data_IF_843306023875
#
_entry.id   IF_843306023875
#
_cell.length_a   1.000
_cell.length_b   1.000
_cell.length_c   1.000
_cell.angle_alpha   90.00
_cell.angle_beta   90.00
_cell.angle_gamma   90.00
#
_symmetry.space_group_name_H-M   'P 1'
#
loop_
_entity.id
_entity.type
_entity.pdbx_description
1 polymer ?
#
# COMPACT_ATOMS: atom_id res chain seq x y z
N UNK A 1 6.73 -10.85 9.88
CA UNK A 1 6.29 -9.96 11.68
C UNK A 1 6.49 -11.04 12.69
N UNK A 2 6.45 -10.60 13.90
CA UNK A 2 6.82 -12.02 15.10
C UNK A 2 6.28 -13.27 15.40
N UNK A 3 5.38 -13.49 14.29
CA UNK A 3 4.45 -14.42 14.08
C UNK A 3 4.86 -15.37 12.94
N UNK A 4 5.88 -15.15 12.33
CA UNK A 4 6.76 -15.56 11.52
C UNK A 4 7.83 -16.22 11.61
N UNK A 5 7.88 -16.11 13.21
CA UNK A 5 9.37 -16.88 13.34
C UNK A 5 9.09 -18.24 14.10
N UNK A 6 9.85 -19.17 13.69
CA UNK A 6 9.40 -20.62 14.07
C UNK A 6 9.68 -21.14 15.24
N UNK A 7 9.66 -20.17 16.09
CA UNK A 7 9.76 -20.43 17.96
C UNK A 7 8.57 -19.25 18.60
N UNK A 8 7.78 -18.48 17.36
CA UNK A 8 7.09 -17.27 18.37
C UNK A 8 6.63 -17.79 18.99
N UNK A 9 6.12 -17.49 20.42
CA UNK A 9 5.11 -17.86 21.59
C UNK A 9 3.60 -17.42 21.01
N UNK A 10 2.25 -18.62 21.11
CA UNK A 10 1.52 -18.47 20.71
C UNK A 10 0.87 -17.15 21.77
N UNK A 11 0.20 -16.06 20.97
CA UNK A 11 -0.95 -15.32 21.36
C UNK A 11 -1.49 -15.87 22.57
N UNK A 12 -1.44 -14.95 23.64
CA UNK A 12 -2.12 -15.13 25.16
C UNK A 12 -2.52 -13.50 25.86
N UNK A 13 -4.04 -13.65 26.44
CA UNK A 13 -4.26 -12.87 26.92
C UNK A 13 -4.62 -12.87 28.44
N UNK A 14 -4.10 -11.95 29.41
CA UNK A 14 -4.38 -11.97 30.66
C UNK A 14 -6.03 -10.62 31.53
N UNK A 15 -6.08 -10.74 32.43
CA UNK A 15 -6.99 -10.16 32.84
C UNK A 15 -6.84 -8.69 32.93
N UNK A 16 -8.00 -7.55 32.13
CA UNK A 16 -7.45 -6.32 31.99
C UNK A 16 -7.20 -5.36 33.65
N UNK A 17 -6.38 -4.78 33.55
CA UNK A 17 -6.64 -3.72 34.59
C UNK A 17 -7.70 -3.10 34.57
N UNK A 18 -7.88 -2.16 35.29
CA UNK A 18 -9.08 -1.05 35.92
C UNK A 18 -8.10 0.11 35.26
N UNK A 19 -9.32 0.97 34.30
CA UNK A 19 -9.05 2.02 33.95
C UNK A 19 -9.98 2.93 33.13
N UNK A 20 -10.09 4.27 33.23
CA UNK A 20 -10.93 4.68 32.85
C UNK A 20 -10.92 5.01 31.31
N UNK A 21 -11.77 4.95 30.31
CA UNK A 21 -12.05 5.20 28.94
C UNK A 21 -11.57 6.92 29.01
N UNK A 22 -10.98 7.31 28.16
CA UNK A 22 -10.60 9.20 27.67
C UNK A 22 -12.30 9.65 26.91
N UNK A 23 -12.61 8.52 25.89
CA UNK A 23 -12.99 8.76 24.69
C UNK A 23 -13.73 7.78 24.25
N UNK A 24 -14.88 7.32 23.77
CA UNK A 24 -15.69 6.41 22.73
C UNK A 24 -15.61 6.79 21.15
N UNK A 25 -14.85 5.96 20.25
CA UNK A 25 -14.76 6.56 19.11
C UNK A 25 -15.20 5.45 18.45
N UNK A 26 -16.32 4.59 18.78
CA UNK A 26 -17.16 3.33 18.05
C UNK A 26 -17.96 3.93 17.06
N UNK A 27 -18.84 5.12 17.91
CA UNK A 27 -19.75 5.89 16.56
C UNK A 27 -19.13 6.52 15.20
N UNK A 28 -17.97 7.30 15.56
CA UNK A 28 -17.02 7.99 14.29
C UNK A 28 -16.37 7.05 13.46
N UNK A 29 -16.06 5.93 14.21
CA UNK A 29 -15.18 5.29 13.18
C UNK A 29 -16.04 4.45 12.18
N UNK A 30 -16.96 4.09 11.88
CA UNK A 30 -17.67 3.97 10.66
C UNK A 30 -17.73 5.17 9.89
N UNK A 31 -17.94 6.19 10.12
CA UNK A 31 -18.68 7.13 9.39
C UNK A 31 -17.18 7.49 8.92
N UNK A 32 -16.17 7.27 9.16
CA UNK A 32 -14.64 7.97 8.28
C UNK A 32 -13.89 6.58 7.89
N UNK A 33 -14.58 5.40 8.14
CA UNK A 33 -14.47 4.26 7.17
C UNK A 33 -15.09 4.34 6.04
N UNK A 34 -16.53 4.91 5.93
CA UNK A 34 -17.21 5.05 4.60
C UNK A 34 -16.22 6.36 3.76
N UNK A 35 -16.16 7.74 4.49
CA UNK A 35 -15.57 8.32 4.06
C UNK A 35 -14.29 8.46 3.11
N UNK A 36 -13.42 7.58 3.88
CA UNK A 36 -11.88 6.68 3.28
C UNK A 36 -12.77 6.04 2.22
N UNK A 37 -13.43 4.77 2.23
CA UNK A 37 -14.15 4.11 1.32
C UNK A 37 -14.35 5.31 -0.15
N UNK A 38 -14.77 5.75 -0.24
CA UNK A 38 -15.15 6.99 -1.01
C UNK A 38 -14.19 7.35 -1.69
N UNK A 39 -13.08 7.69 -0.94
CA UNK A 39 -12.13 8.96 -1.98
C UNK A 39 -10.91 7.82 -2.30
N UNK A 40 -10.58 6.67 -1.69
CA UNK A 40 -9.91 5.35 -2.16
C UNK A 40 -10.46 5.03 -3.29
N UNK A 41 -11.88 4.94 -3.48
CA UNK A 41 -12.33 4.53 -4.83
C UNK A 41 -11.83 5.06 -6.41
N UNK A 42 -11.68 6.60 -5.75
CA UNK A 42 -11.57 7.33 -7.18
C UNK A 42 -9.73 7.94 -7.08
N UNK A 43 -9.30 8.00 -5.89
CA UNK A 43 -7.84 8.35 -5.67
C UNK A 43 -6.69 7.49 -6.76
N UNK A 44 -6.20 7.90 -8.06
CA UNK A 44 -5.44 6.66 -9.07
C UNK A 44 -4.04 6.76 -8.00
N UNK A 45 -3.71 7.39 -6.99
CA UNK A 45 -2.41 7.03 -6.68
C UNK A 45 -2.68 5.77 -5.58
N UNK A 46 -3.63 5.78 -5.18
CA UNK A 46 -4.74 4.22 -4.25
C UNK A 46 -4.82 3.19 -4.97
N UNK A 47 -5.44 3.15 -6.12
CA UNK A 47 -5.71 2.32 -7.39
C UNK A 47 -4.31 1.60 -7.74
N UNK A 48 -3.34 2.67 -8.57
CA UNK A 48 -2.17 1.49 -8.10
C UNK A 48 -1.37 0.70 -7.25
N UNK A 49 -1.67 0.97 -6.00
CA UNK A 49 -1.24 0.26 -5.10
C UNK A 49 -1.86 -0.93 -4.59
N UNK A 50 -3.32 -0.51 -4.86
CA UNK A 50 -4.05 -1.86 -4.67
C UNK A 50 -3.72 -3.20 -5.92
N UNK A 51 -2.86 -2.40 -7.55
CA UNK A 51 -2.80 -3.33 -8.21
C UNK A 51 -1.20 -3.42 -8.02
N UNK A 52 -0.65 -3.19 -7.78
CA UNK A 52 0.91 -3.59 -6.82
C UNK A 52 0.57 -4.66 -5.94
N UNK A 53 -0.43 -4.55 -4.97
CA UNK A 53 -0.84 -5.55 -4.16
C UNK A 53 -0.99 -7.11 -4.79
N UNK A 54 -2.10 -6.89 -5.60
CA UNK A 54 -2.65 -8.00 -6.23
C UNK A 54 -1.74 -8.45 -7.40
N UNK A 55 -0.60 -8.05 -7.85
CA UNK A 55 0.42 -8.62 -8.49
C UNK A 55 1.15 -9.61 -7.13
N UNK A 56 1.67 -8.67 -6.32
CA UNK A 56 2.16 -9.28 -5.45
C UNK A 56 1.93 -10.72 -4.67
N UNK A 57 0.35 -10.65 -4.36
CA UNK A 57 -0.25 -11.57 -3.85
C UNK A 57 0.10 -12.76 -5.12
N UNK A 58 -0.47 -12.71 -6.61
CA UNK A 58 -0.29 -13.38 -7.72
C UNK A 58 1.06 -13.88 -7.81
N UNK A 59 1.92 -13.23 -7.34
CA UNK A 59 3.57 -13.47 -7.53
C UNK A 59 4.01 -14.46 -5.94
N UNK A 60 3.24 -14.76 -4.65
CA UNK A 60 3.51 -15.28 -4.29
C UNK A 60 2.94 -16.57 -3.99
N UNK A 61 1.94 -16.53 -4.67
CA UNK A 61 1.38 -17.69 -5.09
C UNK A 61 1.66 -18.75 -6.12
N UNK A 62 2.59 -18.23 -7.09
CA UNK A 62 3.38 -18.99 -7.59
C UNK A 62 4.47 -19.72 -6.82
N UNK A 63 4.58 -21.18 -6.68
CA UNK A 63 5.23 -22.13 -6.15
C UNK A 63 5.87 -22.47 -7.22
N UNK A 64 6.08 -22.23 -8.98
CA UNK A 64 6.86 -23.61 -9.62
C UNK A 64 7.53 -22.68 -10.33
N UNK A 65 8.02 -22.88 -10.74
CA UNK A 65 9.10 -22.09 -11.97
C UNK A 65 9.83 -22.71 -12.74
N UNK A 66 9.40 -22.54 -14.18
CA UNK A 66 10.36 -23.13 -14.92
C UNK A 66 11.86 -23.32 -15.09
N UNK A 67 12.09 -24.36 -15.42
CA UNK A 67 13.51 -24.26 -15.56
C UNK A 67 14.91 -23.90 -17.15
N UNK A 68 13.39 -24.11 -17.92
CA UNK A 68 13.79 -23.58 -18.90
C UNK A 68 14.10 -22.46 -19.56
N UNK A 69 15.59 -21.67 -20.46
CA UNK A 69 16.22 -20.52 -20.37
C UNK A 69 15.13 -19.61 -21.45
N UNK A 70 14.54 -19.82 -22.08
CA UNK A 70 13.79 -19.29 -23.56
C UNK A 70 12.63 -18.83 -22.86
N UNK A 71 11.82 -20.04 -22.37
CA UNK A 71 10.93 -19.33 -20.60
C UNK A 71 10.95 -18.31 -20.03
N UNK A 72 12.10 -18.63 -19.32
CA UNK A 72 13.03 -17.71 -18.06
C UNK A 72 12.31 -16.60 -18.63
N UNK A 73 13.42 -16.02 -20.05
CA UNK A 73 13.97 -15.14 -20.49
C UNK A 73 12.14 -14.03 -21.23
N UNK A 74 11.09 -15.10 -21.60
CA UNK A 74 10.22 -13.94 -22.20
C UNK A 74 9.29 -13.89 -20.62
N UNK A 75 9.38 -14.56 -19.67
CA UNK A 75 8.60 -14.05 -18.50
C UNK A 75 9.01 -12.38 -17.75
N UNK A 76 10.75 -12.85 -17.98
CA UNK A 76 11.38 -11.58 -17.65
C UNK A 76 11.33 -10.19 -18.23
N UNK A 77 10.62 -10.42 -19.49
CA UNK A 77 10.98 -9.34 -20.88
C UNK A 77 9.53 -8.91 -20.18
N UNK A 78 9.12 -9.57 -19.92
CA UNK A 78 7.41 -9.51 -19.47
C UNK A 78 7.19 -8.38 -18.55
N UNK A 79 7.63 -9.30 -17.47
CA UNK A 79 7.85 -8.27 -15.85
C UNK A 79 8.42 -6.93 -16.50
N UNK A 80 9.60 -6.93 -16.81
CA UNK A 80 10.14 -5.52 -17.13
C UNK A 80 9.19 -4.54 -17.94
N UNK A 81 8.66 -4.99 -18.66
CA UNK A 81 7.67 -4.48 -19.44
C UNK A 81 6.39 -3.51 -18.59
N UNK A 82 5.96 -4.47 -17.87
CA UNK A 82 4.87 -4.39 -16.84
C UNK A 82 5.41 -3.18 -16.16
N UNK A 83 6.53 -3.50 -15.01
CA UNK A 83 7.32 -2.53 -14.64
C UNK A 83 7.39 -1.13 -14.91
N UNK A 84 8.05 -1.03 -16.63
CA UNK A 84 7.98 0.16 -16.96
C UNK A 84 6.72 1.10 -17.39
N UNK A 85 5.97 0.13 -17.94
CA UNK A 85 4.21 0.81 -17.73
C UNK A 85 4.06 1.16 -16.52
N UNK A 86 4.14 0.50 -15.42
CA UNK A 86 3.87 1.18 -14.38
C UNK A 86 4.60 2.33 -13.90
N UNK A 87 5.64 2.10 -14.03
CA UNK A 87 6.59 3.63 -14.07
C UNK A 87 6.22 4.78 -14.55
N UNK A 88 5.50 4.57 -15.67
CA UNK A 88 5.26 5.85 -16.80
C UNK A 88 3.76 6.34 -16.48
N UNK A 89 3.27 5.03 -15.86
CA UNK A 89 1.93 6.06 -15.36
C UNK A 89 1.89 6.79 -14.21
N UNK A 90 2.32 5.95 -13.24
CA UNK A 90 3.49 6.54 -11.66
C UNK A 90 3.64 8.26 -12.09
N UNK A 91 4.59 8.02 -13.15
CA UNK A 91 5.39 9.38 -13.44
C UNK A 91 4.41 10.59 -14.23
N UNK A 92 3.74 9.95 -15.00
CA UNK A 92 2.00 10.90 -15.39
C UNK A 92 1.61 11.40 -14.07
N UNK A 93 1.04 10.46 -13.25
CA UNK A 93 0.29 10.93 -12.04
C UNK A 93 0.90 12.21 -11.35
N UNK A 94 2.39 11.81 -10.77
CA UNK A 94 3.14 12.94 -10.01
C UNK A 94 3.58 13.66 -10.96
N UNK A 95 3.51 13.91 -12.49
CA UNK A 95 4.05 15.18 -12.75
C UNK A 95 5.58 15.14 -13.36
N UNK A 96 6.20 13.48 -13.20
CA UNK A 96 7.82 13.45 -13.11
C UNK A 96 8.23 13.18 -14.61
N UNK A 97 9.00 13.55 -15.24
CA UNK A 97 9.45 13.33 -16.53
C UNK A 97 10.09 12.17 -16.63
N UNK A 98 10.24 11.24 -17.27
CA UNK A 98 10.95 9.94 -17.63
C UNK A 98 11.77 10.07 -18.50
N UNK A 99 13.09 10.34 -18.06
CA UNK A 99 14.45 10.55 -18.87
C UNK A 99 14.81 9.23 -18.86
N UNK A 100 15.29 8.59 -20.19
CA UNK A 100 15.84 7.39 -20.93
C UNK A 100 17.06 6.94 -19.91
N UNK A 101 17.73 5.18 -19.91
CA UNK A 101 18.43 4.88 -18.94
C UNK A 101 19.66 5.66 -18.90
N UNK A 102 19.92 6.26 -18.14
CA UNK A 102 21.03 6.59 -17.19
C UNK A 102 21.47 5.50 -15.91
N UNK A 103 22.23 4.91 -15.55
CA UNK A 103 22.99 4.45 -14.54
C UNK A 103 22.46 5.90 -13.64
N UNK A 104 21.33 6.27 -12.80
CA UNK A 104 21.53 7.56 -11.62
C UNK A 104 20.98 6.74 -10.33
N UNK A 105 21.91 7.35 -9.26
CA UNK A 105 21.57 6.73 -8.41
C UNK A 105 19.88 7.28 -7.45
N UNK A 106 19.20 6.40 -7.20
CA UNK A 106 18.04 6.21 -6.84
C UNK A 106 17.89 7.43 -6.55
N UNK A 107 17.29 8.25 -6.93
CA UNK A 107 16.39 9.61 -6.48
C UNK A 107 15.65 10.02 -5.14
N UNK A 108 16.46 10.69 -4.21
CA UNK A 108 15.49 10.93 -3.31
C UNK A 108 14.34 11.71 -2.92
N UNK A 109 13.98 11.09 -4.47
CA UNK A 109 12.31 11.69 -4.75
C UNK A 109 11.39 11.35 -3.72
N UNK A 110 10.91 12.73 -3.15
CA UNK A 110 9.92 12.32 -2.30
C UNK A 110 8.91 11.38 -2.73
N UNK A 111 8.75 10.18 -2.89
CA UNK A 111 7.68 9.26 -3.56
C UNK A 111 6.65 9.46 -2.57
N UNK A 112 5.02 10.16 -3.53
CA UNK A 112 4.37 10.61 -3.32
C UNK A 112 3.54 9.36 -2.26
N UNK A 113 3.87 10.11 -0.95
CA UNK A 113 2.99 8.80 -0.10
C UNK A 113 1.70 9.06 0.20
N UNK A 114 0.72 8.72 -0.52
CA UNK A 114 -0.71 8.14 -0.60
C UNK A 114 -1.70 7.94 0.84
N UNK A 115 -0.34 7.42 1.95
CA UNK A 115 -0.71 6.86 3.21
C UNK A 115 -0.60 8.15 4.11
N UNK A 116 -0.06 8.82 4.07
CA UNK A 116 -0.04 10.08 4.93
C UNK A 116 -0.86 11.35 4.19
N UNK A 117 -1.10 10.87 2.86
CA UNK A 117 -1.84 12.03 2.58
C UNK A 117 -3.03 11.62 2.85
N UNK A 118 -3.35 10.37 2.78
CA UNK A 118 -5.24 9.85 3.15
C UNK A 118 -5.48 10.00 4.98
N UNK A 119 -4.40 9.61 5.78
CA UNK A 119 -4.05 9.56 6.77
C UNK A 119 -4.47 10.84 7.56
N UNK A 120 -3.91 11.96 6.93
CA UNK A 120 -4.21 13.25 7.00
C UNK A 120 -5.55 13.90 6.54
N UNK A 121 -6.53 13.49 5.79
CA UNK A 121 -7.88 13.59 5.40
C UNK A 121 -8.32 12.97 6.25
N UNK A 122 -8.33 11.96 6.79
CA UNK A 122 -8.86 10.95 7.88
C UNK A 122 -8.88 11.87 9.18
N UNK A 123 -7.96 12.44 9.41
CA UNK A 123 -7.71 13.23 10.83
C UNK A 123 -8.46 14.45 10.52
N UNK A 124 -8.31 15.33 9.02
CA UNK A 124 -9.25 16.41 9.33
C UNK A 124 -10.98 16.16 8.85
N UNK A 125 -11.27 15.15 8.69
CA UNK A 125 -12.76 14.46 9.16
C UNK A 125 -13.05 14.33 10.03
N UNK A 126 -11.99 13.62 11.24
CA UNK A 126 -12.45 13.52 12.77
C UNK A 126 -11.85 14.46 13.65
N UNK A 127 -11.78 15.53 13.17
CA UNK A 127 -11.80 16.83 13.86
C UNK A 127 -12.73 18.05 13.21
N UNK A 128 -13.33 17.56 11.62
CA UNK A 128 -14.43 18.31 11.39
C UNK A 128 -15.84 17.33 12.08
N UNK A 129 -15.76 15.97 12.55
CA UNK A 129 -17.15 15.29 13.03
C UNK A 129 -16.83 15.50 14.67
N UNK A 130 -16.06 16.32 15.22
CA UNK A 130 -15.39 16.81 16.37
C UNK A 130 -16.16 18.25 17.20
N UNK A 131 -15.67 19.02 16.06
CA UNK A 131 -16.15 20.30 16.31
C UNK A 131 -17.52 21.03 15.63
N UNK A 132 -18.28 20.13 14.48
CA UNK A 132 -19.35 20.13 14.09
C UNK A 132 -20.16 19.56 14.79
#
# INVERSE_FOLDING_TARGET
GEASRSSALPWDQINSSEFNKYSDLNKIIPLLEKKHKSRVKIDPEYQLIIDEINDNKQARQQKEFSLNIEIRKAQLDEAEAKRKKREEEKSKLLGIKIEEKKEVDAPTSSKGDYQLKESGRILADYILLKVG
#
